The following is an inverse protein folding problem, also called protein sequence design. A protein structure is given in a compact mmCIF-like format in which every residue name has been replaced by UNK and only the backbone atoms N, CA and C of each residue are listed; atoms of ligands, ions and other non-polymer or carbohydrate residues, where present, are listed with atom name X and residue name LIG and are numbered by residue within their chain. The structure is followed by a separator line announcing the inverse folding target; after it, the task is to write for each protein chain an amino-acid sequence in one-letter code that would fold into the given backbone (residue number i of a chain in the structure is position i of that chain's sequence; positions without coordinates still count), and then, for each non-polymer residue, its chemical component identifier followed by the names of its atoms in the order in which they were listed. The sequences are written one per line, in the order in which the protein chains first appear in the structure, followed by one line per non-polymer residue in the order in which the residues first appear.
data_IF_378501949805
#
_entry.id   IF_378501949805
#
_cell.length_a   1.000
_cell.length_b   1.000
_cell.length_c   1.000
_cell.angle_alpha   90.00
_cell.angle_beta   90.00
_cell.angle_gamma   90.00
#
_symmetry.space_group_name_H-M   'P 1'
#
loop_
_entity.id
_entity.type
_entity.pdbx_description
1 polymer ?
#
# COMPACT_ATOMS: atom_id res chain seq x y z
N UNK A 1 -7.03 25.81 -20.41
CA UNK A 1 -6.66 25.07 -19.39
C UNK A 1 -4.98 25.33 -19.58
N UNK A 2 -4.85 25.53 -18.29
CA UNK A 2 -3.24 26.27 -17.86
C UNK A 2 -2.50 24.61 -17.56
N UNK A 3 -1.61 24.11 -18.46
CA UNK A 3 -0.73 22.77 -18.54
C UNK A 3 -0.49 22.61 -17.06
N UNK A 4 -0.93 21.14 -16.47
CA UNK A 4 -0.32 21.08 -14.97
C UNK A 4 1.21 20.42 -15.61
N UNK A 5 2.31 21.48 -14.58
CA UNK A 5 3.84 21.30 -14.92
C UNK A 5 4.08 19.86 -14.11
N UNK A 6 2.98 19.49 -13.64
CA UNK A 6 3.72 18.29 -12.69
C UNK A 6 3.63 17.56 -13.62
N UNK A 7 2.45 17.60 -14.68
CA UNK A 7 2.12 15.97 -15.61
C UNK A 7 3.29 15.97 -16.52
N UNK A 8 4.33 16.60 -16.87
CA UNK A 8 5.74 17.00 -17.01
C UNK A 8 6.86 16.55 -16.77
N UNK A 9 6.81 16.14 -15.63
CA UNK A 9 7.66 15.68 -14.70
C UNK A 9 8.91 14.40 -15.74
N UNK A 10 9.89 14.63 -15.93
CA UNK A 10 10.46 13.23 -16.00
C UNK A 10 10.91 12.36 -15.60
N UNK A 11 10.77 11.00 -15.34
CA UNK A 11 10.64 10.03 -14.56
C UNK A 11 12.65 9.63 -14.60
N UNK A 12 13.32 9.98 -15.80
CA UNK A 12 14.61 10.11 -15.45
C UNK A 12 15.19 11.01 -14.36
N UNK A 13 14.65 12.20 -14.27
CA UNK A 13 15.28 12.74 -13.08
C UNK A 13 15.15 12.73 -11.67
N UNK A 14 14.68 10.96 -11.63
CA UNK A 14 14.26 10.66 -10.88
C UNK A 14 15.16 8.95 -10.56
N UNK A 15 16.42 8.57 -11.18
CA UNK A 15 17.16 8.03 -11.21
C UNK A 15 18.34 7.92 -10.13
N UNK A 16 19.23 7.10 -9.75
CA UNK A 16 19.73 6.67 -9.08
C UNK A 16 20.51 5.51 -9.05
N UNK A 17 22.06 5.37 -9.28
CA UNK A 17 22.41 4.09 -9.16
C UNK A 17 22.20 3.52 -7.91
N UNK A 18 21.57 2.12 -8.09
CA UNK A 18 21.42 1.49 -6.70
C UNK A 18 22.22 0.24 -7.53
N UNK A 19 23.06 -0.65 -6.52
CA UNK A 19 23.71 -1.76 -6.68
C UNK A 19 22.67 -2.55 -6.13
N UNK A 20 22.73 -4.00 -6.77
CA UNK A 20 21.99 -5.04 -6.17
C UNK A 20 22.44 -5.23 -4.71
N UNK A 21 23.63 -5.29 -4.41
CA UNK A 21 24.62 -5.40 -3.24
C UNK A 21 23.70 -4.93 -2.04
N UNK A 22 23.26 -3.34 -2.18
CA UNK A 22 22.33 -2.74 -1.42
C UNK A 22 21.09 -3.09 -1.36
N UNK A 23 20.60 -3.41 -2.22
CA UNK A 23 18.70 -4.28 -1.87
C UNK A 23 18.86 -5.73 -1.00
N UNK A 24 18.71 -4.86 0.51
CA UNK A 24 18.19 -6.16 1.50
C UNK A 24 17.29 -6.93 0.75
N UNK A 25 17.90 -8.60 0.72
CA UNK A 25 17.18 -9.60 0.11
C UNK A 25 16.30 -10.58 1.36
N UNK A 26 17.02 -10.01 2.37
CA UNK A 26 15.98 -10.69 3.79
C UNK A 26 16.11 -9.48 5.29
N UNK A 27 15.78 -9.26 6.21
CA UNK A 27 15.63 -8.92 7.09
C UNK A 27 16.43 -8.82 8.04
N UNK A 28 16.86 -8.42 8.88
CA UNK A 28 18.06 -8.33 10.11
C UNK A 28 16.93 -9.24 10.78
N UNK A 29 18.06 -9.64 11.86
CA UNK A 29 17.22 -10.99 13.24
C UNK A 29 16.27 -10.23 13.99
N UNK A 30 16.85 -8.80 14.45
CA UNK A 30 16.17 -8.05 14.85
C UNK A 30 15.94 -6.70 14.47
N UNK A 31 14.63 -6.71 13.58
CA UNK A 31 14.32 -5.86 12.70
C UNK A 31 14.66 -4.42 12.70
N UNK A 32 14.23 -4.07 14.50
CA UNK A 32 14.66 -2.68 14.93
C UNK A 32 15.90 -1.94 14.99
N UNK A 33 16.99 -3.33 14.79
CA UNK A 33 18.11 -2.74 14.87
C UNK A 33 18.88 -1.94 13.21
N UNK A 34 17.78 -1.93 12.24
CA UNK A 34 18.49 -1.33 11.13
C UNK A 34 18.51 0.02 11.56
N UNK A 35 18.80 0.30 10.56
CA UNK A 35 19.30 2.24 10.00
C UNK A 35 18.14 3.06 10.35
N UNK A 36 18.31 4.35 10.82
CA UNK A 36 17.44 4.92 10.73
C UNK A 36 18.21 6.69 10.35
N UNK A 37 17.79 6.86 9.01
CA UNK A 37 18.09 8.14 8.44
C UNK A 37 16.93 9.22 8.98
N UNK A 38 17.76 9.97 9.51
CA UNK A 38 17.06 11.47 10.29
C UNK A 38 17.49 12.17 9.49
N UNK A 39 16.30 13.18 8.63
CA UNK A 39 16.27 14.45 7.79
C UNK A 39 15.52 15.42 8.36
N UNK A 40 15.88 16.62 8.40
CA UNK A 40 15.36 17.98 8.73
C UNK A 40 15.79 18.89 8.24
N UNK A 41 14.85 19.81 7.44
CA UNK A 41 15.32 20.61 7.11
C UNK A 41 17.17 21.20 6.18
N UNK A 42 16.92 20.16 5.75
CA UNK A 42 18.19 19.71 5.02
C UNK A 42 19.86 19.21 5.97
N UNK A 43 19.20 18.83 6.87
CA UNK A 43 20.32 18.01 7.67
C UNK A 43 20.15 16.76 7.67
N UNK A 44 20.91 15.89 7.35
CA UNK A 44 21.30 14.23 7.44
C UNK A 44 21.93 13.72 8.90
N UNK A 45 20.96 13.23 9.36
CA UNK A 45 21.88 12.18 10.72
C UNK A 45 21.16 10.55 10.86
N UNK A 46 22.01 10.04 11.57
CA UNK A 46 21.71 8.22 11.25
C UNK A 46 21.55 8.25 12.84
N UNK A 47 21.15 7.11 13.00
CA UNK A 47 20.60 6.25 14.31
C UNK A 47 20.19 4.86 13.82
N UNK A 48 19.53 3.85 15.03
CA UNK A 48 19.03 2.93 15.04
C UNK A 48 17.74 2.88 15.29
N UNK A 49 16.53 2.64 14.05
CA UNK A 49 15.58 2.05 14.05
C UNK A 49 14.74 2.03 15.93
N UNK A 50 15.19 1.56 16.38
CA UNK A 50 14.94 1.42 18.06
C UNK A 50 15.06 2.80 19.08
N UNK A 51 15.34 3.63 18.19
CA UNK A 51 15.46 4.93 19.20
C UNK A 51 14.53 6.22 18.63
N UNK A 52 13.90 5.35 17.02
CA UNK A 52 13.01 6.22 16.38
C UNK A 52 12.25 7.09 17.66
N UNK A 53 11.45 6.47 18.45
CA UNK A 53 10.85 7.19 19.94
C UNK A 53 10.71 8.34 20.06
N UNK A 54 12.38 8.39 20.62
CA UNK A 54 13.28 9.50 21.22
C UNK A 54 13.38 10.89 19.98
N UNK A 55 12.36 10.74 18.76
CA UNK A 55 12.57 12.01 17.77
C UNK A 55 11.41 12.73 17.36
N UNK A 56 10.58 11.53 18.06
CA UNK A 56 8.66 12.06 17.76
C UNK A 56 8.43 12.72 18.95
N UNK A 57 7.42 13.92 18.95
CA UNK A 57 7.06 14.84 19.71
C UNK A 57 6.02 13.96 20.22
N UNK A 58 6.09 13.91 22.43
CA UNK A 58 5.11 13.38 22.65
C UNK A 58 3.49 14.55 22.53
N UNK A 59 2.37 13.20 22.42
CA UNK A 59 1.27 13.41 22.14
C UNK A 59 1.18 13.71 20.45
N UNK A 60 1.92 13.39 19.44
CA UNK A 60 1.37 13.19 18.26
C UNK A 60 0.67 12.14 17.89
N UNK A 61 -0.07 12.35 16.61
CA UNK A 61 -0.76 10.95 16.45
C UNK A 61 0.15 9.91 15.48
N UNK A 62 0.32 9.06 15.43
CA UNK A 62 1.27 8.10 14.18
C UNK A 62 0.25 7.21 13.68
N UNK A 63 -0.28 6.95 12.38
CA UNK A 63 -1.00 6.38 11.56
C UNK A 63 -0.16 5.09 10.77
N UNK A 64 -0.74 4.25 11.06
CA UNK A 64 0.09 2.98 10.39
C UNK A 64 -1.36 2.03 8.91
N UNK A 65 -0.53 1.73 8.26
CA UNK A 65 -1.26 0.62 7.16
C UNK A 65 -1.73 -0.81 7.88
N UNK A 66 -2.69 -1.16 8.40
CA UNK A 66 -3.06 -2.74 9.36
C UNK A 66 -3.33 -3.77 7.85
N UNK A 67 -3.30 -3.97 7.14
CA UNK A 67 -3.22 -4.74 6.15
C UNK A 67 -2.19 -5.82 6.29
N UNK A 68 -2.88 -6.92 5.96
CA UNK A 68 -2.23 -8.34 5.79
C UNK A 68 -1.56 -8.37 4.39
N UNK A 69 -0.74 -9.27 4.73
CA UNK A 69 -0.29 -10.06 2.60
C UNK A 69 -1.11 -11.20 3.08
N UNK A 70 -1.50 -11.33 1.90
CA UNK A 70 -2.00 -12.80 1.19
C UNK A 70 -1.23 -13.38 0.64
N UNK A 71 -1.35 -15.24 0.81
CA UNK A 71 -0.97 -15.51 0.20
C UNK A 71 -1.83 -16.40 -1.39
N UNK A 72 -1.44 -14.70 -2.45
CA UNK A 72 -2.35 -14.73 -3.57
C UNK A 72 -1.52 -15.26 -4.59
N UNK A 73 -0.51 -16.20 -4.58
CA UNK A 73 0.28 -16.83 -5.84
C UNK A 73 -0.54 -18.29 -5.65
N UNK A 74 -1.16 -18.73 -6.64
CA UNK A 74 -1.24 -19.93 -7.16
C UNK A 74 -0.86 -20.63 -8.02
N UNK A 75 -0.80 -22.16 -7.64
CA UNK A 75 -0.10 -23.22 -8.84
C UNK A 75 -0.96 -24.02 -9.49
N UNK A 76 -1.22 -24.28 -10.58
CA UNK A 76 -1.95 -25.06 -11.48
C UNK A 76 -1.24 -25.88 -12.08
N UNK A 77 -1.14 -27.18 -12.39
CA UNK A 77 -0.24 -28.06 -13.49
C UNK A 77 -1.19 -28.54 -14.36
N UNK A 78 -0.92 -28.25 -15.44
CA UNK A 78 -1.85 -28.58 -16.38
C UNK A 78 -1.61 -30.57 -16.71
N UNK A 79 -2.10 -31.38 -17.48
CA UNK A 79 -2.22 -32.63 -17.83
C UNK A 79 -0.87 -32.83 -18.82
N UNK A 80 -0.60 -31.50 -19.58
CA UNK A 80 0.76 -32.12 -20.19
C UNK A 80 2.29 -31.24 -19.15
N UNK A 81 1.91 -31.28 -17.88
CA UNK A 81 3.14 -30.87 -17.03
C UNK A 81 3.15 -29.27 -17.33
N UNK A 82 2.76 -28.83 -17.88
CA UNK A 82 3.01 -27.02 -18.17
C UNK A 82 2.52 -26.37 -16.76
N UNK A 83 3.42 -25.85 -15.69
CA UNK A 83 3.25 -24.99 -15.02
C UNK A 83 2.58 -23.40 -15.04
N UNK A 84 1.55 -23.41 -14.75
CA UNK A 84 0.33 -22.03 -14.20
C UNK A 84 0.65 -21.22 -12.99
N UNK A 85 0.80 -20.28 -12.72
CA UNK A 85 0.59 -19.30 -11.96
C UNK A 85 -0.21 -18.49 -11.94
N UNK A 86 -1.50 -18.54 -11.06
CA UNK A 86 -2.21 -17.75 -10.91
C UNK A 86 -1.99 -16.64 -9.64
N UNK A 87 -2.08 -15.16 -9.86
CA UNK A 87 -1.63 -14.73 -8.92
C UNK A 87 -2.81 -13.47 -8.38
N UNK A 88 -3.84 -14.09 -7.31
CA UNK A 88 -4.70 -12.91 -7.38
C UNK A 88 -4.63 -11.56 -6.66
N UNK A 89 -5.00 -10.45 -7.72
CA UNK A 89 -4.65 -9.19 -7.23
C UNK A 89 -5.92 -8.45 -6.88
N UNK A 90 -7.08 -8.69 -6.97
CA UNK A 90 -7.87 -8.37 -6.38
C UNK A 90 -9.24 -9.33 -6.28
N UNK A 91 -10.49 -8.63 -5.46
CA UNK A 91 -11.47 -9.48 -5.47
C UNK A 91 -12.25 -8.62 -6.74
N UNK A 92 -13.33 -9.68 -7.53
CA UNK A 92 -13.87 -9.00 -8.67
C UNK A 92 -15.73 -9.47 -8.06
N UNK A 93 -15.56 -10.64 -8.03
CA UNK A 93 -17.08 -10.84 -7.40
C UNK A 93 -17.26 -11.98 -6.17
N UNK A 94 -17.90 -11.61 -5.30
CA UNK A 94 -18.06 -9.97 -4.57
C UNK A 94 -16.95 -9.61 -4.53
N UNK A 95 -16.79 -8.33 -4.25
CA UNK A 95 -15.73 -7.00 -4.61
C UNK A 95 -15.30 -6.79 -3.88
N UNK A 96 -15.88 -6.89 -2.37
CA UNK A 96 -15.74 -6.41 -1.14
C UNK A 96 -14.77 -7.73 -0.76
N UNK A 97 -13.15 -7.12 -0.43
CA UNK A 97 -12.52 -8.23 0.40
C UNK A 97 -12.86 -9.71 1.38
N UNK A 98 -13.43 -8.58 2.34
CA UNK A 98 -13.91 -9.62 3.61
C UNK A 98 -15.35 -10.45 3.42
N UNK A 99 -16.26 -9.87 2.54
CA UNK A 99 -17.23 -11.04 1.73
C UNK A 99 -16.53 -11.75 0.82
N UNK A 100 -15.95 -11.78 -0.21
CA UNK A 100 -14.73 -12.43 -0.96
C UNK A 100 -14.33 -13.81 -0.87
N UNK A 101 -13.17 -13.21 0.59
CA UNK A 101 -12.54 -14.01 1.74
C UNK A 101 -13.55 -15.03 2.08
N UNK A 102 -14.48 -14.67 2.98
CA UNK A 102 -15.81 -15.67 3.27
C UNK A 102 -16.43 -16.58 2.34
N UNK A 103 -16.03 -16.49 1.53
CA UNK A 103 -17.03 -17.24 0.05
C UNK A 103 -16.42 -18.23 0.21
N UNK A 104 -17.88 -19.37 0.17
CA UNK A 104 -17.54 -20.81 0.16
C UNK A 104 -18.06 -21.69 -1.45
N UNK A 105 -17.51 -22.08 -1.73
CA UNK A 105 -17.51 -23.32 -3.03
C UNK A 105 -17.28 -22.44 -4.12
N UNK A 106 -17.67 -20.92 -4.09
CA UNK A 106 -16.77 -20.45 -5.39
C UNK A 106 -16.45 -18.97 -5.12
N UNK A 107 -15.64 -18.00 -6.18
CA UNK A 107 -15.69 -16.73 -6.22
C UNK A 107 -14.49 -16.27 -7.05
N UNK A 108 -14.86 -15.69 -7.66
CA UNK A 108 -14.48 -14.65 -8.85
C UNK A 108 -13.31 -13.68 -8.73
N UNK A 109 -11.80 -13.56 -8.91
CA UNK A 109 -11.02 -12.87 -8.93
C UNK A 109 -10.14 -12.51 -10.15
N UNK A 110 -9.73 -11.00 -9.60
CA UNK A 110 -8.69 -10.39 -10.99
C UNK A 110 -7.00 -10.82 -10.44
N UNK A 111 -6.82 -11.38 -12.19
CA UNK A 111 -5.48 -12.37 -11.36
C UNK A 111 -4.81 -11.85 -12.51
N UNK A 112 -3.05 -11.89 -12.31
CA UNK A 112 -1.98 -12.40 -13.72
C UNK A 112 -1.76 -13.70 -13.75
N UNK A 113 -1.86 -14.01 -14.80
CA UNK A 113 -1.57 -15.63 -15.10
C UNK A 113 -0.01 -15.41 -15.71
N UNK A 114 0.95 -16.04 -15.19
CA UNK A 114 1.90 -16.98 -15.71
C UNK A 114 2.12 -18.22 -16.87
N UNK A 115 2.89 -18.02 -17.57
CA UNK A 115 2.53 -19.01 -18.72
C UNK A 115 1.24 -19.03 -19.42
N UNK A 116 0.89 -17.56 -19.50
CA UNK A 116 -1.01 -17.29 -20.26
C UNK A 116 -0.91 -18.26 -21.19
N UNK A 117 0.06 -18.25 -22.11
CA UNK A 117 0.47 -18.98 -23.96
C UNK A 117 -0.06 -20.33 -23.32
N UNK A 118 0.43 -20.97 -22.23
CA UNK A 118 0.00 -22.51 -22.38
C UNK A 118 -1.25 -22.37 -21.06
N UNK A 119 -2.30 -21.59 -20.83
CA UNK A 119 -3.53 -21.74 -20.59
C UNK A 119 -4.73 -21.13 -21.46
N UNK A 120 -4.63 -21.63 -22.88
CA UNK A 120 -5.62 -20.75 -23.72
C UNK A 120 -7.69 -20.69 -23.72
N UNK A 121 -7.71 -22.08 -22.98
CA UNK A 121 -8.91 -22.49 -22.83
C UNK A 121 -9.17 -23.73 -21.63
N UNK A 122 -10.49 -23.86 -21.06
CA UNK A 122 -10.16 -25.26 -20.61
C UNK A 122 -10.28 -24.78 -18.71
N UNK A 123 -10.22 -25.40 -18.03
CA UNK A 123 -10.60 -25.29 -15.85
C UNK A 123 -9.34 -26.10 -16.29
N UNK A 124 -8.81 -25.82 -15.17
CA UNK A 124 -7.18 -25.86 -14.19
C UNK A 124 -7.85 -26.71 -13.07
N UNK A 125 -7.13 -27.93 -12.46
CA UNK A 125 -7.56 -28.48 -11.52
C UNK A 125 -6.84 -28.89 -10.50
N UNK A 126 -6.54 -28.71 -9.42
CA UNK A 126 -5.61 -29.11 -8.43
C UNK A 126 -6.35 -29.90 -6.93
N UNK A 127 -5.90 -30.67 -6.49
CA UNK A 127 -6.01 -31.88 -5.70
C UNK A 127 -5.55 -30.99 -4.36
N UNK A 128 -6.57 -30.28 -3.43
CA UNK A 128 -5.75 -29.80 -2.21
C UNK A 128 -6.32 -30.58 -0.78
N UNK A 129 -5.40 -30.07 0.17
CA UNK A 129 -5.64 -30.06 1.99
C UNK A 129 -6.02 -29.30 2.57
N UNK A 130 -7.49 -28.95 2.71
CA UNK A 130 -7.64 -27.80 3.27
C UNK A 130 -8.31 -28.37 4.69
N UNK A 131 -7.17 -27.72 6.19
CA UNK A 131 -8.54 -28.34 7.73
C UNK A 131 -8.36 -29.72 7.93
N UNK A 132 -7.48 -30.65 6.75
CA UNK A 132 -7.50 -32.10 6.74
C UNK A 132 -8.75 -32.89 5.88
N UNK A 133 -9.00 -31.70 5.32
CA UNK A 133 -10.77 -31.86 4.02
C UNK A 133 -9.84 -32.23 2.95
N UNK A 134 -9.80 -33.27 1.85
CA UNK A 134 -9.38 -33.44 0.96
C UNK A 134 -10.48 -33.42 -0.33
N UNK A 135 -10.21 -31.76 -1.16
CA UNK A 135 -11.02 -31.02 -1.86
C UNK A 135 -10.40 -30.57 -3.30
N UNK A 136 -10.91 -30.46 -4.05
CA UNK A 136 -10.70 -30.07 -5.60
C UNK A 136 -10.97 -28.72 -6.34
N UNK A 137 -9.80 -28.18 -6.04
CA UNK A 137 -9.97 -26.40 -6.55
C UNK A 137 -9.63 -26.48 -7.86
N UNK A 138 -10.60 -25.90 -8.65
CA UNK A 138 -10.76 -25.46 -9.92
C UNK A 138 -10.13 -23.98 -9.75
N UNK A 139 -9.65 -23.38 -11.25
CA UNK A 139 -9.72 -22.62 -12.03
C UNK A 139 -10.14 -22.49 -13.14
N UNK A 140 -10.92 -21.11 -13.85
CA UNK A 140 -11.51 -20.77 -14.66
C UNK A 140 -11.61 -19.48 -15.07
N UNK A 141 -11.00 -19.39 -16.23
CA UNK A 141 -10.80 -17.88 -16.91
C UNK A 141 -11.68 -17.94 -17.46
N UNK A 142 -12.77 -16.24 -17.09
CA UNK A 142 -13.67 -16.49 -18.11
C UNK A 142 -13.53 -14.87 -18.81
N UNK A 143 -12.77 -13.86 -18.66
CA UNK A 143 -12.17 -12.92 -19.45
C UNK A 143 -11.29 -12.10 -18.86
N UNK A 144 -11.14 -10.87 -19.36
CA UNK A 144 -10.09 -9.70 -19.75
C UNK A 144 -10.65 -8.72 -18.30
N UNK A 145 -10.05 -8.19 -17.55
CA UNK A 145 -10.33 -7.32 -16.72
C UNK A 145 -9.19 -6.39 -16.41
N UNK A 146 -9.26 -4.89 -16.92
CA UNK A 146 -8.19 -4.54 -16.95
C UNK A 146 -6.92 -4.50 -17.30
N UNK A 147 -5.56 -4.78 -16.53
CA UNK A 147 -4.75 -5.19 -16.84
C UNK A 147 -4.34 -6.79 -16.76
N UNK A 148 -5.60 -7.28 -16.25
CA UNK A 148 -5.51 -8.67 -15.79
C UNK A 148 -6.83 -9.85 -16.38
N UNK A 149 -6.76 -10.84 -15.92
CA UNK A 149 -7.73 -11.37 -16.02
C UNK A 149 -8.63 -12.16 -15.10
N UNK A 150 -9.97 -12.15 -15.32
CA UNK A 150 -11.14 -12.25 -14.48
C UNK A 150 -10.78 -14.39 -14.16
N UNK A 151 -10.70 -15.27 -13.26
CA UNK A 151 -10.30 -15.97 -12.69
C UNK A 151 -11.68 -16.69 -12.32
N UNK A 152 -12.63 -16.89 -11.94
CA UNK A 152 -13.66 -18.40 -11.08
C UNK A 152 -12.72 -19.59 -10.59
N UNK A 153 -12.15 -19.07 -9.16
CA UNK A 153 -12.24 -20.52 -8.31
C UNK A 153 -13.28 -21.00 -7.79
N UNK A 154 -13.21 -22.23 -7.97
CA UNK A 154 -14.59 -22.86 -7.46
C UNK A 154 -14.10 -24.15 -6.68
N UNK A 155 -14.58 -24.52 -5.72
CA UNK A 155 -14.12 -25.88 -4.81
C UNK A 155 -15.14 -26.91 -4.26
N UNK A 156 -15.09 -28.27 -3.91
CA UNK A 156 -16.22 -29.14 -3.94
C UNK A 156 -16.65 -28.92 -2.48
N UNK A 157 -16.68 -28.23 -1.44
CA UNK A 157 -16.32 -28.42 0.09
C UNK A 157 -17.35 -26.83 0.19
N UNK A 158 -18.16 -26.58 0.20
CA UNK A 158 -19.17 -25.73 0.96
C UNK A 158 -18.57 -25.01 2.56
N UNK A 159 -18.39 -25.78 3.30
CA UNK A 159 -17.61 -25.52 4.71
C UNK A 159 -16.33 -24.52 4.77
N UNK A 160 -15.68 -24.67 3.79
CA UNK A 160 -14.28 -24.13 3.35
C UNK A 160 -14.48 -23.11 2.69
N UNK A 161 -14.05 -21.66 3.55
CA UNK A 161 -13.69 -20.50 2.51
C UNK A 161 -12.81 -20.22 1.78
N UNK A 162 -12.63 -19.00 0.73
CA UNK A 162 -11.39 -19.10 0.26
C UNK A 162 -10.13 -18.63 0.89
N UNK A 163 -10.81 -17.80 1.89
CA UNK A 163 -9.47 -17.30 2.76
C UNK A 163 -8.59 -18.91 3.22
N UNK A 164 -9.47 -20.00 3.55
CA UNK A 164 -8.64 -21.11 3.98
C UNK A 164 -8.04 -22.00 2.96
N UNK A 165 -8.70 -21.70 1.70
CA UNK A 165 -7.77 -22.27 0.48
C UNK A 165 -6.82 -21.38 0.46
N UNK A 166 -6.31 -20.25 0.17
CA UNK A 166 -5.42 -19.44 -0.14
C UNK A 166 -4.11 -19.71 1.23
N UNK A 167 -4.39 -19.82 2.30
CA UNK A 167 -3.82 -20.09 3.50
C UNK A 167 -2.78 -21.48 3.67
N UNK A 168 -3.85 -22.32 2.64
CA UNK A 168 -3.78 -23.49 2.68
C UNK A 168 -2.45 -24.06 1.73
N UNK A 169 -2.33 -23.15 -0.13
CA UNK A 169 -2.14 -24.24 -0.59
C UNK A 169 -1.43 -22.70 -1.74
N UNK A 170 -1.83 -21.73 -1.19
CA UNK A 170 -1.13 -20.23 -1.60
C UNK A 170 0.35 -20.20 -1.33
N UNK A 171 1.11 -19.05 -2.19
CA UNK A 171 2.29 -18.80 -1.67
C UNK A 171 2.51 -17.40 -1.70
N UNK A 172 3.10 -16.36 -0.38
CA UNK A 172 3.14 -15.49 -0.05
C UNK A 172 4.34 -14.53 -1.14
N UNK A 173 3.22 -13.63 -1.58
CA UNK A 173 4.17 -12.78 -3.16
C UNK A 173 5.47 -11.91 -2.09
N UNK A 174 6.40 -12.37 -2.43
CA UNK A 174 7.19 -11.06 -2.03
C UNK A 174 8.01 -10.42 -3.50
N UNK A 175 8.16 -9.04 -3.07
CA UNK A 175 9.09 -8.37 -4.37
C UNK A 175 9.67 -8.71 -5.12
N UNK A 176 9.68 -8.79 -6.73
CA UNK A 176 10.36 -8.92 -7.61
C UNK A 176 12.15 -8.86 -7.25
N UNK A 177 12.67 -7.84 -6.93
CA UNK A 177 13.64 -6.99 -6.90
C UNK A 177 14.21 -7.82 -5.90
N UNK A 178 13.78 -8.68 -5.07
CA UNK A 178 14.68 -9.49 -3.91
C UNK A 178 15.45 -10.60 -4.71
N UNK A 179 15.14 -11.25 -6.01
CA UNK A 179 15.43 -12.08 -6.76
C UNK A 179 16.14 -13.57 -6.44
N UNK A 180 14.61 -13.63 -5.51
CA UNK A 180 15.07 -14.78 -4.83
C UNK A 180 13.38 -15.53 -4.25
N UNK A 181 13.21 -17.02 -4.45
CA UNK A 181 12.26 -17.62 -3.91
C UNK A 181 11.60 -17.44 -2.83
N UNK A 182 10.06 -17.62 -2.56
CA UNK A 182 9.22 -17.11 -1.34
C UNK A 182 10.02 -18.23 -0.28
N UNK A 183 10.20 -18.10 0.80
CA UNK A 183 10.41 -19.09 1.74
C UNK A 183 9.52 -18.95 2.95
N UNK A 184 9.29 -20.59 3.47
CA UNK A 184 8.51 -19.92 4.90
C UNK A 184 8.40 -19.38 5.55
N UNK A 185 9.69 -18.72 5.99
CA UNK A 185 10.45 -17.64 7.09
C UNK A 185 9.51 -15.98 6.70
N UNK A 186 9.31 -16.05 5.33
CA UNK A 186 8.56 -15.10 4.73
C UNK A 186 6.91 -15.06 5.02
N UNK A 187 6.56 -15.70 5.58
CA UNK A 187 4.99 -15.81 5.74
C UNK A 187 5.30 -15.25 7.34
N UNK A 188 5.79 -14.65 7.90
CA UNK A 188 6.23 -14.22 9.49
C UNK A 188 7.34 -12.82 9.34
N UNK A 189 7.95 -12.60 8.31
CA UNK A 189 9.05 -11.60 8.20
C UNK A 189 8.48 -10.01 7.06
N UNK A 190 7.55 -10.91 6.08
CA UNK A 190 7.50 -10.39 4.69
C UNK A 190 5.51 -9.37 5.83
N UNK A 191 5.41 -9.39 6.86
CA UNK A 191 4.29 -8.83 7.97
C UNK A 191 4.69 -8.20 8.62
N UNK A 192 3.88 -6.70 8.85
CA UNK A 192 3.90 -6.07 10.08
C UNK A 192 3.57 -6.63 11.53
N UNK A 193 4.20 -6.64 12.48
CA UNK A 193 3.59 -7.15 13.55
C UNK A 193 2.08 -6.48 14.38
N UNK A 194 1.71 -5.60 13.84
CA UNK A 194 0.57 -5.23 13.66
C UNK A 194 -0.83 -5.38 12.91
N UNK A 195 -0.64 -5.82 11.29
CA UNK A 195 -1.44 -6.59 10.54
C UNK A 195 -2.27 -7.28 10.84
N UNK A 196 -3.93 -6.75 10.64
CA UNK A 196 -5.09 -7.86 11.29
C UNK A 196 -5.58 -7.67 9.91
N UNK A 197 -6.17 -7.05 8.54
CA UNK A 197 -7.29 -6.86 7.89
C UNK A 197 -6.16 -7.66 6.57
N UNK A 198 -6.34 -8.99 6.01
CA UNK A 198 -6.02 -9.60 5.08
C UNK A 198 -6.81 -8.84 3.88
N UNK A 199 -5.80 -8.99 2.83
CA UNK A 199 -6.34 -7.96 1.01
C UNK A 199 -5.29 -8.07 0.41
N UNK A 200 -3.74 -7.41 0.80
CA UNK A 200 -2.87 -6.85 0.26
C UNK A 200 -2.22 -8.27 -0.23
N UNK A 201 -1.48 -7.73 -1.34
CA UNK A 201 -0.49 -8.25 -2.29
C UNK A 201 0.98 -7.67 -1.79
N UNK A 202 1.07 -7.08 -0.97
CA UNK A 202 2.32 -6.44 -0.53
C UNK A 202 2.17 -5.94 0.60
N UNK A 203 3.48 -5.73 1.49
CA UNK A 203 3.20 -5.29 2.91
C UNK A 203 3.78 -3.93 2.89
N UNK A 204 2.67 -3.14 3.75
CA UNK A 204 3.34 -1.54 4.13
C UNK A 204 4.42 -2.35 4.55
N UNK A 205 5.79 -1.76 3.87
CA UNK A 205 7.18 -2.56 4.24
C UNK A 205 8.09 -1.35 5.17
N UNK A 206 7.84 -0.30 5.31
CA UNK A 206 7.96 0.67 6.63
C UNK A 206 7.56 -0.07 7.82
N UNK A 207 6.91 -0.60 7.77
CA UNK A 207 6.20 -1.07 8.77
C UNK A 207 6.92 -2.14 9.29
N UNK A 208 7.35 -2.46 8.30
CA UNK A 208 8.56 -4.15 8.76
C UNK A 208 9.52 -3.75 9.76
N UNK A 209 10.01 -2.82 10.58
CA UNK A 209 11.28 -2.14 11.15
C UNK A 209 10.59 -2.50 12.73
N UNK A 210 9.13 -1.90 12.63
CA UNK A 210 8.61 -1.83 14.04
C UNK A 210 8.69 -3.41 14.62
N UNK A 211 8.86 -3.45 15.84
CA UNK A 211 8.49 -4.28 17.30
C UNK A 211 7.59 -4.12 18.20
N UNK A 212 7.59 -4.76 19.14
CA UNK A 212 6.61 -5.18 20.20
C UNK A 212 7.30 -3.88 20.72
N UNK A 213 8.60 -3.85 21.26
CA UNK A 213 9.65 -3.05 21.96
C UNK A 213 9.33 -1.09 21.20
N UNK A 214 9.93 -1.01 20.32
CA UNK A 214 9.27 0.16 19.56
C UNK A 214 7.89 0.78 20.35
N UNK A 215 6.96 -0.40 19.54
CA UNK A 215 5.39 0.14 19.98
C UNK A 215 5.10 0.77 21.34
N UNK A 216 5.69 -0.40 22.25
CA UNK A 216 5.69 -0.53 23.45
C UNK A 216 5.96 1.07 24.02
N UNK A 217 7.29 1.77 23.22
CA UNK A 217 8.09 2.81 23.10
C UNK A 217 7.83 4.32 23.05
N UNK A 218 6.83 4.59 21.95
CA UNK A 218 5.62 5.19 21.73
C UNK A 218 4.63 5.20 22.08
N UNK A 219 4.04 3.93 23.25
CA UNK A 219 3.16 4.49 23.78
C UNK A 219 3.15 5.30 25.59
N UNK A 220 4.42 4.85 25.80
CA UNK A 220 4.82 5.12 27.08
C UNK A 220 5.66 6.44 26.80
N UNK A 221 5.97 6.95 25.44
CA UNK A 221 6.11 8.65 25.15
C UNK A 221 4.62 9.31 25.07
N UNK A 222 3.86 9.05 25.37
CA UNK A 222 2.34 8.98 24.62
C UNK A 222 2.21 9.74 23.39
N UNK A 223 2.58 8.74 22.66
CA UNK A 223 2.46 9.51 21.29
C UNK A 223 1.03 8.06 21.11
N UNK A 224 -0.29 8.63 20.49
CA UNK A 224 -1.07 8.31 19.74
C UNK A 224 -0.96 7.20 18.94
N UNK A 225 -1.46 6.07 18.75
CA UNK A 225 -1.55 5.42 17.51
C UNK A 225 -2.80 5.24 17.01
N UNK A 226 -2.81 5.07 15.63
CA UNK A 226 -4.30 5.12 14.42
C UNK A 226 -3.98 4.21 13.70
N UNK A 227 -5.07 3.77 12.81
CA UNK A 227 -4.86 2.61 11.81
C UNK A 227 -5.65 3.60 10.88
N UNK A 228 -5.35 2.67 9.43
CA UNK A 228 -5.99 2.85 8.08
C UNK A 228 -5.66 1.40 7.75
N UNK A 229 -6.74 1.02 6.68
CA UNK A 229 -6.56 0.26 5.65
C UNK A 229 -6.61 0.32 4.47
N UNK A 230 -5.37 0.38 3.54
CA UNK A 230 -4.95 0.14 2.02
C UNK A 230 -4.45 -1.12 1.55
N UNK A 231 -5.58 -1.58 0.77
CA UNK A 231 -5.25 -3.05 -0.09
C UNK A 231 -4.21 -2.71 -1.28
N UNK A 232 -2.79 -2.83 -0.62
CA UNK A 232 -1.64 -2.61 -2.28
C UNK A 232 -1.61 -4.21 -2.86
N UNK A 233 -2.12 -3.52 -3.86
CA UNK A 233 -1.86 -4.05 -5.21
C UNK A 233 -0.51 -4.17 -5.90
N UNK A 234 -0.54 -5.20 -6.70
CA UNK A 234 0.67 -5.94 -7.31
C UNK A 234 1.07 -4.64 -8.30
N UNK A 235 0.40 -3.83 -8.26
CA UNK A 235 0.74 -2.40 -9.49
C UNK A 235 1.70 -1.56 -8.40
N UNK A 236 2.21 -1.97 -7.25
CA UNK A 236 2.97 -1.21 -6.47
C UNK A 236 4.73 -1.26 -6.94
N UNK A 237 5.01 -2.79 -7.15
CA UNK A 237 6.07 -3.25 -7.83
C UNK A 237 6.65 -3.00 -9.18
N UNK A 238 5.93 -2.22 -9.68
CA UNK A 238 6.26 -2.12 -11.32
C UNK A 238 6.66 -0.29 -11.33
N UNK A 239 7.36 -0.45 -12.25
CA UNK A 239 8.26 0.90 -12.25
C UNK A 239 7.96 1.66 -13.39
N UNK A 240 7.58 3.16 -13.44
CA UNK A 240 6.96 3.84 -13.91
C UNK A 240 8.02 3.92 -15.43
N UNK A 241 7.16 2.90 -16.67
CA UNK A 241 8.09 2.74 -18.38
C UNK A 241 7.37 4.56 -19.04
N UNK A 242 6.78 5.18 -18.65
CA UNK A 242 6.25 6.56 -19.38
C UNK A 242 8.11 7.44 -19.17
N UNK A 243 8.19 7.73 -20.11
CA UNK A 243 8.98 8.77 -20.22
C UNK A 243 8.41 10.28 -18.93
N UNK A 244 7.34 10.34 -19.56
CA UNK A 244 6.77 11.49 -18.73
C UNK A 244 6.01 10.91 -17.93
N UNK A 245 5.63 11.43 -16.29
CA UNK A 245 4.69 10.81 -15.39
C UNK A 245 3.19 10.67 -15.78
N UNK A 246 2.92 11.65 -16.89
CA UNK A 246 1.65 12.21 -17.21
C UNK A 246 1.00 10.51 -18.08
N UNK A 247 1.99 9.85 -18.86
CA UNK A 247 2.34 8.53 -19.36
C UNK A 247 1.95 7.31 -18.14
N UNK A 248 1.81 7.80 -17.26
CA UNK A 248 2.19 6.58 -16.43
C UNK A 248 0.34 6.75 -15.68
N UNK A 249 -0.34 5.67 -15.66
CA UNK A 249 -1.58 5.13 -15.25
C UNK A 249 -1.54 4.88 -13.71
N UNK A 250 -2.16 5.03 -12.48
CA UNK A 250 -1.94 4.93 -11.11
C UNK A 250 -3.02 4.03 -10.84
N UNK A 251 -2.54 2.55 -10.26
CA UNK A 251 -3.84 1.75 -10.33
C UNK A 251 -4.86 2.04 -9.11
N UNK A 252 -6.04 1.86 -9.11
CA UNK A 252 -6.69 1.73 -7.73
C UNK A 252 -6.42 1.13 -6.77
N UNK A 253 -6.41 1.55 -5.44
CA UNK A 253 -6.38 0.76 -4.40
C UNK A 253 -7.74 1.16 -2.95
N UNK A 254 -8.00 0.18 -2.73
CA UNK A 254 -9.09 0.24 -1.85
C UNK A 254 -8.45 0.79 -0.42
N UNK A 255 -8.89 1.53 0.09
CA UNK A 255 -8.98 2.28 1.30
C UNK A 255 -10.03 2.30 2.37
N UNK A 256 -10.16 1.80 3.64
CA UNK A 256 -10.87 1.66 4.87
C UNK A 256 -10.54 2.24 5.78
N UNK A 257 -11.18 3.60 6.37
CA UNK A 257 -10.72 4.36 7.69
C UNK A 257 -12.17 4.49 8.38
N UNK A 258 -11.72 4.18 9.61
CA UNK A 258 -12.91 3.72 10.92
C UNK A 258 -13.60 5.65 11.16
N UNK A 259 -14.62 5.91 11.48
CA UNK A 259 -14.83 6.95 12.45
C UNK A 259 -14.35 7.65 13.01
N UNK A 260 -13.80 6.90 13.92
CA UNK A 260 -13.06 7.04 14.75
C UNK A 260 -11.46 7.26 14.92
N UNK A 261 -11.30 7.36 13.65
CA UNK A 261 -10.11 7.59 12.66
C UNK A 261 -9.86 8.75 12.34
N UNK A 262 -10.97 9.18 11.45
CA UNK A 262 -11.56 10.50 11.23
C UNK A 262 -11.34 11.37 12.52
N UNK A 263 -12.27 11.15 13.57
CA UNK A 263 -11.96 12.31 14.57
C UNK A 263 -10.50 11.90 15.78
N UNK A 264 -9.84 11.49 15.25
CA UNK A 264 -8.45 10.94 15.86
C UNK A 264 -7.66 12.19 15.16
N UNK A 265 -7.93 12.26 13.47
CA UNK A 265 -6.97 13.21 13.16
C UNK A 265 -7.70 14.73 13.19
N UNK A 266 -8.93 14.55 13.69
CA UNK A 266 -9.48 16.12 14.03
C UNK A 266 -8.82 17.00 14.90
N UNK A 267 -9.06 15.70 16.26
CA UNK A 267 -8.59 15.87 17.36
C UNK A 267 -7.18 16.84 17.59
N UNK A 268 -6.24 15.58 16.57
CA UNK A 268 -4.89 16.19 16.79
C UNK A 268 -4.82 17.46 15.43
N UNK A 269 -5.55 18.39 15.36
CA UNK A 269 -5.48 19.37 14.36
C UNK A 269 -5.49 19.30 12.98
N UNK A 270 -5.47 18.19 12.44
CA UNK A 270 -5.61 17.25 10.98
C UNK A 270 -4.50 16.66 10.68
N UNK A 271 -3.64 16.48 11.52
CA UNK A 271 -2.01 16.03 11.25
C UNK A 271 -1.76 14.66 11.58
N UNK A 272 -0.92 14.31 11.25
CA UNK A 272 -0.19 13.22 11.56
C UNK A 272 1.05 12.81 11.71
N UNK A 273 1.59 11.79 11.75
CA UNK A 273 2.98 10.85 11.35
C UNK A 273 2.25 9.84 10.23
N UNK A 274 2.90 9.91 9.06
CA UNK A 274 2.52 8.56 8.26
C UNK A 274 3.94 7.53 8.58
N UNK A 275 3.51 6.50 9.10
CA UNK A 275 4.19 5.17 8.57
C UNK A 275 4.12 4.34 7.16
N UNK A 276 4.74 4.49 6.33
CA UNK A 276 4.96 3.69 4.91
C UNK A 276 3.77 5.24 3.85
N UNK A 277 4.38 5.01 2.40
CA UNK A 277 3.31 5.50 1.40
C UNK A 277 2.04 5.38 1.28
N UNK A 278 1.79 3.74 1.90
CA UNK A 278 0.49 3.43 1.58
C UNK A 278 -0.51 4.64 2.75
N UNK A 279 0.57 4.79 3.75
CA UNK A 279 -0.69 5.64 5.14
C UNK A 279 -0.54 6.71 4.36
N UNK A 280 0.60 7.28 4.00
CA UNK A 280 0.61 8.45 3.24
C UNK A 280 -0.78 9.05 2.05
N UNK A 281 -0.80 7.70 1.31
CA UNK A 281 -1.41 8.03 0.06
C UNK A 281 -3.08 8.01 0.57
N UNK A 282 -3.07 7.49 2.04
CA UNK A 282 -4.57 7.35 2.39
C UNK A 282 -4.88 8.63 2.69
N UNK A 283 -4.15 8.40 3.88
CA UNK A 283 -4.82 10.25 4.71
C UNK A 283 -4.45 11.44 3.65
N UNK A 284 -3.46 11.08 2.99
CA UNK A 284 -3.46 12.98 1.37
C UNK A 284 -5.17 12.72 1.01
N UNK A 285 -5.76 10.94 0.49
CA UNK A 285 -6.29 11.01 -0.70
C UNK A 285 -8.05 11.32 0.91
N UNK A 286 -8.22 11.50 1.91
CA UNK A 286 -9.40 11.64 2.89
C UNK A 286 -9.33 13.28 2.71
N UNK A 287 -8.32 14.29 2.43
CA UNK A 287 -8.20 15.52 2.18
C UNK A 287 -9.08 15.67 1.28
N UNK A 288 -9.03 15.09 -0.39
CA UNK A 288 -9.95 14.80 -1.40
C UNK A 288 -10.94 14.60 -1.07
N UNK A 289 -11.50 13.07 -0.56
CA UNK A 289 -12.72 12.98 0.23
C UNK A 289 -13.61 13.57 0.54
N UNK A 290 -13.03 14.60 1.63
CA UNK A 290 -13.74 15.73 2.32
C UNK A 290 -14.29 16.95 1.10
N UNK A 291 -13.06 17.30 0.11
CA UNK A 291 -13.52 18.13 -0.83
C UNK A 291 -14.74 17.72 -1.92
N UNK A 292 -14.50 16.46 -2.15
CA UNK A 292 -15.53 16.09 -2.99
C UNK A 292 -16.90 15.89 -1.87
N UNK A 293 -16.89 15.40 -1.04
CA UNK A 293 -18.17 15.82 -0.60
C UNK A 293 -18.70 17.24 0.00
N UNK A 294 -17.85 17.97 0.16
CA UNK A 294 -18.69 19.86 0.04
C UNK A 294 -18.73 19.86 -1.21
N UNK A 295 -18.31 19.38 -2.36
CA UNK A 295 -18.94 19.76 -3.81
C UNK A 295 -20.28 19.40 -4.02
N UNK A 296 -20.62 17.93 -2.98
CA UNK A 296 -21.32 17.33 -3.82
C UNK A 296 -22.03 16.31 -1.96
N UNK A 297 -22.66 17.36 -1.89
CA UNK A 297 -23.31 16.62 -0.03
C UNK A 297 -23.87 15.11 -0.26
N UNK A 298 -24.35 15.04 -1.01
CA UNK A 298 -25.65 13.49 -1.40
C UNK A 298 -24.91 12.62 -2.06
N UNK A 299 -22.95 12.60 -2.16
CA UNK A 299 -22.28 11.60 -2.80
C UNK A 299 -22.92 10.51 -2.43
N UNK A 300 -22.45 9.68 -3.09
CA UNK A 300 -22.62 7.88 -2.36
C UNK A 300 -20.99 7.30 -2.13
N UNK A 301 -20.92 6.34 -1.14
CA UNK A 301 -19.62 5.62 -1.70
C UNK A 301 -19.05 5.66 -2.66
N UNK A 302 -19.88 5.08 -3.64
CA UNK A 302 -19.02 4.87 -5.34
C UNK A 302 -18.48 5.91 -5.97
N UNK A 303 -18.79 6.97 -5.31
CA UNK A 303 -18.78 8.44 -6.16
C UNK A 303 -17.03 9.20 -5.28
N UNK A 304 -16.95 8.82 -4.33
CA UNK A 304 -15.82 9.52 -3.64
C UNK A 304 -14.87 9.06 -4.04
N UNK A 305 -14.55 7.87 -4.85
CA UNK A 305 -13.35 7.76 -5.67
C UNK A 305 -12.58 8.97 -5.85
N UNK A 306 -11.12 9.12 -5.70
CA UNK A 306 -10.01 9.61 -5.34
C UNK A 306 -9.31 9.40 -6.91
N UNK A 307 -9.65 10.36 -8.00
CA UNK A 307 -8.48 10.28 -8.95
C UNK A 307 -7.29 10.60 -8.88
N UNK A 308 -6.55 10.12 -10.41
CA UNK A 308 -5.34 10.04 -9.91
C UNK A 308 -4.57 12.18 -10.00
N UNK A 309 -5.28 12.48 -11.09
CA UNK A 309 -4.95 14.43 -11.08
C UNK A 309 -5.27 15.15 -10.40
N UNK A 310 -6.65 15.07 -9.27
CA UNK A 310 -7.45 15.28 -8.85
C UNK A 310 -6.82 16.65 -7.99
N UNK A 311 -5.40 16.45 -7.26
CA UNK A 311 -5.06 17.38 -6.22
C UNK A 311 -4.55 18.54 -7.10
N UNK A 312 -3.73 18.35 -8.12
CA UNK A 312 -3.07 19.43 -8.86
C UNK A 312 -4.61 19.74 -9.64
N UNK A 313 -5.25 19.07 -10.35
CA UNK A 313 -6.88 20.17 -10.86
C UNK A 313 -7.38 21.05 -10.10
N UNK A 314 -7.58 20.56 -8.69
CA UNK A 314 -8.31 21.14 -7.32
C UNK A 314 -7.63 22.52 -6.88
N UNK A 315 -5.69 22.08 -6.92
CA UNK A 315 -5.14 23.11 -6.98
C UNK A 315 -5.06 24.45 -7.61
N UNK A 316 -5.43 23.95 -8.79
CA UNK A 316 -5.61 25.03 -10.01
C UNK A 316 -6.89 25.56 -9.94
N UNK A 317 -7.71 25.28 -9.17
CA UNK A 317 -9.22 25.63 -9.17
C UNK A 317 -9.67 26.27 -9.08
N UNK A 318 -10.31 27.45 -9.49
CA UNK A 318 -11.03 29.58 -8.86
C UNK A 318 -11.18 28.81 -7.21
N UNK A 319 -11.38 29.72 -6.50
CA UNK A 319 -12.19 29.94 -5.47
C UNK A 319 -11.51 29.22 -4.09
N UNK A 320 -12.10 29.77 -3.02
CA UNK A 320 -10.99 29.18 -1.44
C UNK A 320 -11.38 27.78 -1.15
N UNK A 321 -9.71 27.49 -1.20
CA UNK A 321 -9.26 25.94 -0.66
C UNK A 321 -9.81 25.55 0.72
N UNK A 322 -10.66 24.56 0.86
CA UNK A 322 -10.94 23.80 2.94
C UNK A 322 -9.70 23.91 3.10
N UNK A 323 -9.61 24.17 4.45
CA UNK A 323 -8.56 23.51 5.48
C UNK A 323 -8.79 22.16 5.33
N UNK A 324 -7.59 21.56 5.92
CA UNK A 324 -7.84 20.25 6.45
C UNK A 324 -8.39 19.68 7.22
N UNK A 325 -9.07 20.62 8.55
CA UNK A 325 -9.93 20.53 9.34
C UNK A 325 -11.07 20.14 8.56
N UNK A 326 -11.62 21.53 7.90
CA UNK A 326 -12.86 21.54 7.30
C UNK A 326 -12.94 20.14 6.02
N UNK A 327 -12.45 20.12 5.26
CA UNK A 327 -12.16 18.44 4.85
C UNK A 327 -12.47 17.64 6.18
N UNK A 328 -12.12 17.17 6.69
CA UNK A 328 -12.12 16.29 7.63
C UNK A 328 -13.35 15.79 8.33
N UNK A 329 -14.05 17.23 8.80
CA UNK A 329 -15.63 17.35 9.46
C UNK A 329 -16.53 17.37 8.41
N UNK A 330 -15.88 17.64 7.29
CA UNK A 330 -16.88 16.99 6.15
C UNK A 330 -17.15 15.40 5.95
N UNK A 331 -15.78 14.81 5.78
CA UNK A 331 -15.91 13.61 6.22
C UNK A 331 -16.67 12.76 7.25
N UNK A 332 -16.24 13.18 8.10
CA UNK A 332 -16.63 13.13 9.58
C UNK A 332 -18.37 13.39 9.67
N UNK A 333 -19.25 14.04 8.83
CA UNK A 333 -20.63 15.10 8.91
C UNK A 333 -21.55 13.74 8.25
N UNK A 334 -20.89 13.60 7.17
CA UNK A 334 -21.44 12.49 5.85
C UNK A 334 -21.17 10.96 6.55
N UNK A 335 -20.12 10.28 6.98
CA UNK A 335 -20.41 9.14 7.81
C UNK A 335 -21.70 9.45 8.79
N UNK A 336 -21.94 10.31 9.66
CA UNK A 336 -22.79 10.58 10.44
C UNK A 336 -24.14 10.30 10.02
N UNK A 337 -24.30 11.00 9.12
CA UNK A 337 -26.02 11.13 7.84
C UNK A 337 -25.78 9.99 7.59
N UNK A 338 -25.26 9.35 6.84
CA UNK A 338 -25.13 7.69 6.27
C UNK A 338 -25.00 6.47 7.31
N UNK A 339 -24.66 6.60 8.70
CA UNK A 339 -24.87 5.70 9.63
C UNK A 339 -23.51 4.54 9.47
N UNK A 340 -22.75 5.09 8.89
CA UNK A 340 -21.84 4.46 8.18
C UNK A 340 -20.39 4.54 9.67
N UNK A 341 -20.19 3.66 10.10
CA UNK A 341 -18.54 3.27 11.02
C UNK A 341 -17.21 3.09 10.56
N UNK A 342 -17.41 2.62 9.36
CA UNK A 342 -16.16 3.00 8.10
C UNK A 342 -16.25 3.18 6.60
N UNK A 343 -15.33 4.53 6.75
CA UNK A 343 -15.52 4.91 5.10
C UNK A 343 -14.90 3.83 4.15
N UNK A 344 -15.88 3.49 3.38
CA UNK A 344 -14.81 2.58 2.20
C UNK A 344 -15.27 3.02 0.62
N UNK A 345 -13.56 3.90 0.22
CA UNK A 345 -13.15 4.42 -1.36
C UNK A 345 -12.56 3.60 -2.04
N UNK A 346 -11.64 4.17 -3.00
CA UNK A 346 -10.40 3.79 -3.73
C UNK A 346 -9.65 5.32 -3.67
N UNK A 347 -8.55 5.05 -4.33
CA UNK A 347 -7.38 5.92 -4.53
C UNK A 347 -6.67 5.74 -5.51
N UNK A 348 -6.69 6.74 -7.08
CA UNK A 348 -5.55 6.31 -7.50
C UNK A 348 -4.28 7.63 -7.54
N UNK A 349 -4.66 8.26 -6.75
CA UNK A 349 -3.40 9.81 -6.08
C UNK A 349 -2.00 9.65 -6.59
N UNK A 350 -1.66 10.10 -6.94
CA UNK A 350 -0.60 10.58 -7.38
C UNK A 350 0.36 11.49 -6.72
N UNK A 351 1.66 11.66 -5.73
CA UNK A 351 2.36 12.19 -5.10
C UNK A 351 3.01 12.67 -5.80
N UNK A 352 3.68 13.79 -6.44
CA UNK A 352 4.70 14.03 -7.00
C UNK A 352 4.68 15.60 -6.44
N UNK A 353 6.13 16.10 -6.94
CA UNK A 353 6.89 17.31 -6.94
C UNK A 353 5.58 18.28 -7.35
N UNK A 354 5.40 19.31 -6.80
CA UNK A 354 4.28 20.36 -6.90
C UNK A 354 3.03 19.96 -5.92
N UNK A 355 2.88 18.48 -5.49
CA UNK A 355 1.68 18.90 -4.59
C UNK A 355 2.52 19.65 -3.26
N UNK A 356 0.87 19.94 -2.68
CA UNK A 356 0.91 20.49 -1.04
C UNK A 356 0.63 19.51 -0.10
N UNK A 357 1.35 18.99 1.05
CA UNK A 357 0.72 17.67 1.47
C UNK A 357 -0.13 18.75 2.63
N UNK A 358 -1.56 18.03 2.79
CA UNK A 358 -2.27 18.43 3.80
C UNK A 358 -2.42 18.04 4.92
N UNK A 359 -2.38 16.84 5.47
CA UNK A 359 -2.54 15.85 6.84
C UNK A 359 -1.28 15.39 7.12
N UNK A 360 -0.34 15.13 6.45
CA UNK A 360 1.04 14.44 6.62
C UNK A 360 1.92 15.08 6.59
N UNK A 361 2.19 15.28 8.34
CA UNK A 361 3.77 16.25 8.55
C UNK A 361 5.09 15.71 8.84
N UNK A 362 5.23 14.00 8.88
CA UNK A 362 6.35 13.71 9.02
C UNK A 362 6.36 12.20 8.45
N UNK A 363 7.33 11.61 8.14
CA UNK A 363 6.57 10.27 7.31
C UNK A 363 8.04 9.72 7.63
N UNK A 364 7.82 8.33 8.30
CA UNK A 364 8.71 7.15 8.47
C UNK A 364 8.71 6.20 7.12
N UNK A 365 9.62 6.21 6.44
CA UNK A 365 9.45 5.23 5.44
C UNK A 365 10.66 4.68 4.98
N UNK A 366 11.00 3.73 3.94
CA UNK A 366 12.16 2.63 3.17
C UNK A 366 12.40 3.80 2.15
N UNK A 367 13.75 3.55 1.58
CA UNK A 367 14.04 3.86 0.52
C UNK A 367 13.56 3.18 -0.85
N UNK A 368 13.19 3.85 -1.72
CA UNK A 368 12.27 3.34 -2.61
C UNK A 368 13.47 2.89 -3.98
N UNK A 369 12.72 2.74 -4.75
CA UNK A 369 13.33 1.85 -6.24
C UNK A 369 13.86 3.62 -7.10
N UNK A 370 14.58 3.38 -7.81
CA UNK A 370 14.57 4.87 -8.95
C UNK A 370 13.94 4.88 -9.86
N UNK A 371 13.19 5.73 -10.54
CA UNK A 371 12.27 5.93 -11.74
C UNK A 371 10.81 5.45 -11.20
N UNK A 372 10.62 5.65 -9.44
CA UNK A 372 9.68 5.04 -9.04
C UNK A 372 8.40 6.25 -8.25
N UNK A 373 7.16 6.05 -8.73
CA UNK A 373 6.38 7.16 -7.74
C UNK A 373 6.23 7.52 -6.81
N UNK A 374 6.51 6.31 -5.92
CA UNK A 374 7.62 6.37 -4.22
C UNK A 374 8.67 7.49 -3.83
N UNK A 375 9.29 7.58 -4.91
CA UNK A 375 10.29 8.45 -4.85
C UNK A 375 9.98 9.75 -5.38
N UNK A 376 8.96 9.88 -6.53
CA UNK A 376 8.42 11.40 -6.99
C UNK A 376 7.40 11.56 -5.32
N UNK A 377 6.88 11.02 -4.49
CA UNK A 377 6.10 11.20 -2.74
C UNK A 377 7.39 11.45 -1.89
N UNK A 378 8.13 11.22 -2.10
CA UNK A 378 9.28 11.57 -1.34
C UNK A 378 9.91 12.85 -2.04
N UNK A 379 10.63 13.07 -2.86
CA UNK A 379 10.88 13.87 -3.59
C UNK A 379 9.77 15.32 -3.10
N UNK A 380 8.50 15.21 -3.58
CA UNK A 380 7.63 15.97 -3.05
C UNK A 380 7.32 16.37 -1.78
N UNK A 381 7.68 15.63 -0.66
CA UNK A 381 7.77 16.19 0.90
C UNK A 381 8.93 16.78 1.56
N UNK A 382 9.86 16.37 0.91
CA UNK A 382 11.42 17.25 0.97
C UNK A 382 11.36 18.12 0.19
N UNK A 383 10.83 18.63 -0.36
CA UNK A 383 10.81 19.39 -1.49
C UNK A 383 11.97 19.78 -2.54
N UNK A 384 11.91 18.53 -3.25
CA UNK A 384 13.47 18.39 -4.11
C UNK A 384 14.53 17.79 -3.32
N UNK A 385 15.13 18.00 -2.13
CA UNK A 385 16.01 17.36 -1.26
C UNK A 385 16.43 15.86 -1.30
N UNK A 386 15.96 15.33 -2.07
CA UNK A 386 16.06 13.73 -2.16
C UNK A 386 17.26 13.09 -2.46
N UNK A 387 17.95 14.10 -3.28
CA UNK A 387 18.60 13.55 -3.77
C UNK A 387 20.01 13.62 -2.44
N UNK A 388 20.28 14.24 -1.74
CA UNK A 388 20.72 14.78 -0.38
C UNK A 388 20.61 13.27 0.40
N UNK A 389 19.44 12.70 0.91
CA UNK A 389 19.03 11.63 1.31
C UNK A 389 19.55 10.59 0.62
N UNK A 390 19.37 10.31 -0.47
CA UNK A 390 19.65 9.13 -1.19
C UNK A 390 21.45 9.15 -1.47
N UNK A 391 21.71 10.32 -1.58
CA UNK A 391 23.25 10.07 -1.69
C UNK A 391 24.29 9.79 -0.26
N UNK A 392 23.50 10.22 0.76
CA UNK A 392 24.07 9.94 1.92
C UNK A 392 23.99 8.41 2.12
N UNK A 393 22.51 7.99 1.84
CA UNK A 393 22.24 6.66 2.23
C UNK A 393 22.87 5.23 1.73
N UNK A 394 23.71 6.01 0.33
CA UNK A 394 24.59 4.78 -0.45
C UNK A 394 26.17 5.56 -0.33
N UNK A 395 26.36 6.59 0.79
CA UNK A 395 27.62 6.72 0.59
C UNK A 395 27.74 6.10 2.74
N UNK A 396 26.55 6.34 3.38
CA UNK A 396 26.96 4.99 4.59
C UNK A 396 26.53 3.74 4.67
N UNK A 397 26.93 3.28 3.67
CA UNK A 397 26.16 1.70 3.66
C UNK A 397 24.75 1.84 4.16
N UNK A 398 24.00 2.39 4.19
CA UNK A 398 22.16 1.77 3.91
C UNK A 398 21.85 0.50 3.26
N UNK A 399 20.87 0.10 3.48
CA UNK A 399 20.28 -1.23 2.69
C UNK A 399 18.62 0.09 2.27
N UNK A 400 18.61 -0.94 1.36
CA UNK A 400 17.20 -0.28 0.12
C UNK A 400 16.53 -1.41 0.45
N UNK A 401 15.10 -0.80 -0.28
CA UNK A 401 13.90 -1.47 -0.20
C UNK A 401 13.43 -2.24 1.11
N UNK A 402 12.43 -3.27 0.55
CA UNK A 402 11.53 -3.76 1.33
C UNK A 402 12.07 -4.08 3.12
N UNK A 403 13.44 -4.65 2.84
CA UNK A 403 13.84 -5.14 4.35
C UNK A 403 15.45 -4.41 4.31
N UNK A 404 15.48 -3.19 3.43
CA UNK A 404 16.64 -2.59 3.72
C UNK A 404 15.99 -1.89 4.91
N UNK A 405 16.78 -0.49 5.61
CA UNK A 405 16.66 0.27 6.52
C UNK A 405 15.70 1.55 6.43
N UNK A 406 15.37 2.21 6.95
CA UNK A 406 14.32 3.68 7.04
C UNK A 406 14.72 5.00 7.36
N UNK A 407 13.93 5.81 7.04
CA UNK A 407 14.26 7.35 7.31
C UNK A 407 12.96 7.70 7.64
N UNK A 408 13.42 9.23 8.94
CA UNK A 408 12.19 9.77 9.39
C UNK A 408 12.40 10.82 8.72
N UNK A 409 11.64 11.63 7.60
CA UNK A 409 11.31 12.48 7.40
C UNK A 409 10.60 13.73 7.66
N UNK A 410 11.51 14.92 8.21
CA UNK A 410 10.44 16.34 8.35
C UNK A 410 10.30 16.11 10.32
N UNK A 411 11.02 15.25 11.15
CA UNK A 411 10.51 15.19 12.34
C UNK A 411 10.94 16.40 13.14
#
# INVERSE_FOLDING_TARGET
MTENPTQHIHISDYDYPLPDERIAKYPLAERDTSKLLLYRNGEVKEDKFFNLPNYLPKGALMVFNNTKVIQARLHFHKSTGALIEVFCLEPHTPADYQLSFAQTGSVTWTCLIGNLKKWKEGRLERPIKVGGKELTLTAERLGISGTGHEVRFAWDDNTVSFSEVLDAIGELPIPPYLNRDTEESDLRTYQTVYSKIKGSVAAPTAGLHFTERVLKAIDEKGIERNEVTLHVGAGTFKPVKSEEIAGHTMHAEWIAVKRESIERLIAHGGWCIAVGTTSVRTLESLYYVGVMIHQNPNATADDLHVPQWMPYEYAASEGDKLTTLEALQEIANWMDRNALPVLHTSTQIIIAPGYDYHIVRTIVTNFHQPKSTLLLLVSAFVKGDWHRIYDYALANDFRFLSYGDSSLLNY
#
